data_IF_539523187981
#
_entry.id   IF_539523187981
#
_cell.length_a   1.000
_cell.length_b   1.000
_cell.length_c   1.000
_cell.angle_alpha   90.00
_cell.angle_beta   90.00
_cell.angle_gamma   90.00
#
_symmetry.space_group_name_H-M   'P 1'
#
loop_
_entity.id
_entity.type
_entity.pdbx_description
1 polymer ?
#
# COMPACT_ATOMS: atom_id res chain seq x y z
N UNK A 1 -21.34 -4.32 -15.87
CA UNK A 1 -21.89 -5.45 -15.55
C UNK A 1 -23.08 -5.46 -15.93
N UNK A 2 -24.01 -6.59 -16.52
CA UNK A 2 -25.67 -6.61 -16.84
C UNK A 2 -25.63 -7.74 -15.26
N UNK A 3 -27.09 -6.72 -14.80
CA UNK A 3 -27.70 -7.44 -13.38
C UNK A 3 -29.40 -7.42 -13.93
N UNK A 4 -29.68 -8.43 -13.25
CA UNK A 4 -31.13 -9.40 -13.57
C UNK A 4 -31.61 -8.44 -12.25
N UNK A 5 -32.95 -7.30 -12.40
CA UNK A 5 -33.37 -7.28 -11.36
C UNK A 5 -34.64 -8.10 -10.12
N UNK A 6 -34.87 -8.74 -11.22
CA UNK A 6 -35.72 -10.59 -10.43
C UNK A 6 -34.70 -10.94 -9.17
N UNK A 7 -33.08 -10.81 -9.50
CA UNK A 7 -32.45 -11.65 -8.72
C UNK A 7 -31.85 -11.02 -7.71
N UNK A 8 -32.50 -9.64 -7.46
CA UNK A 8 -32.06 -8.93 -6.07
C UNK A 8 -32.74 -9.00 -5.39
N UNK A 9 -32.86 -8.60 -3.99
CA UNK A 9 -33.34 -8.88 -2.91
C UNK A 9 -34.54 -7.78 -2.98
N UNK A 10 -35.23 -8.08 -2.00
CA UNK A 10 -36.06 -6.95 -1.80
C UNK A 10 -36.15 -5.71 -1.38
N UNK A 11 -35.10 -5.88 -0.09
CA UNK A 11 -34.28 -4.45 0.12
C UNK A 11 -33.55 -3.52 -0.32
N UNK A 12 -33.09 -4.22 -1.93
CA UNK A 12 -32.44 -3.47 -3.09
C UNK A 12 -33.21 -3.02 -3.87
N UNK A 13 -34.27 -4.14 -4.28
CA UNK A 13 -35.14 -3.40 -5.01
C UNK A 13 -36.10 -2.27 -4.75
N UNK A 14 -36.24 -2.40 -3.50
CA UNK A 14 -37.42 -1.43 -3.10
C UNK A 14 -36.64 0.26 -3.20
N UNK A 15 -35.33 0.26 -2.88
CA UNK A 15 -34.60 1.48 -3.26
C UNK A 15 -34.33 2.12 -4.85
N UNK A 16 -35.03 0.87 -6.18
CA UNK A 16 -34.65 1.30 -7.34
C UNK A 16 -35.84 1.97 -7.36
N UNK A 17 -35.48 3.11 -8.30
CA UNK A 17 -36.92 3.66 -8.79
C UNK A 17 -37.89 2.78 -9.63
N UNK A 18 -38.77 3.18 -9.36
CA UNK A 18 -40.38 2.39 -9.85
C UNK A 18 -39.89 2.23 -11.64
N UNK A 19 -39.65 3.13 -12.16
CA UNK A 19 -39.47 2.94 -13.92
C UNK A 19 -38.46 1.71 -13.97
N UNK A 20 -37.60 1.90 -13.22
CA UNK A 20 -36.14 0.67 -13.81
C UNK A 20 -37.30 -0.83 -13.19
N UNK A 21 -37.66 -0.86 -11.96
CA UNK A 21 -38.19 -1.77 -11.71
C UNK A 21 -38.94 -3.12 -12.06
N UNK A 22 -39.73 -1.78 -12.88
CA UNK A 22 -40.95 -2.54 -14.15
C UNK A 22 -40.41 -3.10 -15.32
N UNK A 23 -38.88 -2.73 -15.40
CA UNK A 23 -38.38 -3.10 -16.80
C UNK A 23 -37.70 -4.44 -17.06
N UNK A 24 -38.59 -5.77 -16.93
CA UNK A 24 -37.87 -7.39 -16.62
C UNK A 24 -36.66 -7.20 -17.92
N UNK A 25 -35.54 -6.46 -18.02
CA UNK A 25 -34.63 -6.68 -18.67
C UNK A 25 -33.15 -6.68 -17.88
N UNK A 26 -32.30 -6.76 -18.47
CA UNK A 26 -31.07 -7.16 -17.52
C UNK A 26 -30.62 -5.64 -17.84
N UNK A 27 -30.22 -5.11 -16.62
CA UNK A 27 -29.60 -2.84 -16.62
C UNK A 27 -28.34 -3.06 -16.44
N UNK A 28 -27.54 -2.09 -17.16
CA UNK A 28 -26.36 -1.73 -16.54
C UNK A 28 -25.91 -1.26 -15.75
N UNK A 29 -25.00 -1.80 -14.73
CA UNK A 29 -24.92 -1.54 -13.36
C UNK A 29 -24.46 -0.04 -13.00
N UNK A 30 -23.92 0.18 -14.07
CA UNK A 30 -23.52 2.07 -14.54
C UNK A 30 -24.59 3.20 -14.83
N UNK A 31 -26.13 2.06 -15.75
CA UNK A 31 -26.99 3.20 -15.75
C UNK A 31 -27.20 3.56 -14.33
N UNK A 32 -27.20 2.92 -13.38
CA UNK A 32 -27.85 2.98 -12.21
C UNK A 32 -27.60 4.24 -11.20
N UNK A 33 -28.14 5.07 -10.04
CA UNK A 33 -27.52 6.14 -9.22
C UNK A 33 -25.95 5.17 -8.44
N UNK A 34 -25.09 5.85 -8.23
CA UNK A 34 -23.95 5.27 -7.42
C UNK A 34 -24.24 4.23 -6.12
N UNK A 35 -24.85 4.86 -5.43
CA UNK A 35 -25.54 4.00 -4.51
C UNK A 35 -25.75 2.94 -3.80
N UNK A 36 -26.89 2.50 -5.14
CA UNK A 36 -27.60 1.18 -5.56
C UNK A 36 -26.52 0.70 -6.22
N UNK A 37 -25.57 1.12 -6.86
CA UNK A 37 -24.51 0.56 -7.38
C UNK A 37 -23.26 -0.62 -7.14
N UNK A 38 -23.20 0.31 -5.58
CA UNK A 38 -22.61 -0.13 -4.57
C UNK A 38 -23.32 -1.16 -3.85
N UNK A 39 -24.62 -1.26 -3.48
CA UNK A 39 -25.28 -2.03 -2.54
C UNK A 39 -25.67 -3.47 -3.85
N UNK A 40 -25.70 -3.21 -4.86
CA UNK A 40 -25.79 -4.36 -5.92
C UNK A 40 -24.25 -4.87 -5.89
N UNK A 41 -23.25 -3.89 -5.72
CA UNK A 41 -21.94 -5.07 -6.41
C UNK A 41 -21.53 -6.01 -5.09
N UNK A 42 -21.80 -5.10 -3.50
CA UNK A 42 -21.82 -6.16 -2.23
C UNK A 42 -22.29 -7.49 -2.29
N UNK A 43 -23.66 -7.44 -3.03
CA UNK A 43 -24.78 -8.08 -3.50
C UNK A 43 -24.39 -9.41 -3.61
N UNK A 44 -23.69 -9.00 -4.80
CA UNK A 44 -23.14 -10.38 -5.96
C UNK A 44 -22.19 -10.66 -5.19
N UNK A 45 -21.05 -9.49 -4.82
CA UNK A 45 -19.31 -10.42 -4.25
C UNK A 45 -20.01 -11.23 -3.33
N UNK A 46 -20.63 -11.19 -2.22
CA UNK A 46 -21.33 -11.63 -1.15
C UNK A 46 -21.94 -12.91 -1.89
N UNK A 47 -22.54 -13.33 -2.30
CA UNK A 47 -23.11 -14.06 -2.94
C UNK A 47 -22.55 -15.06 -3.94
N UNK A 48 -21.49 -14.66 -4.62
CA UNK A 48 -20.38 -15.68 -5.39
C UNK A 48 -19.44 -16.86 -4.47
N UNK A 49 -19.23 -16.54 -2.82
CA UNK A 49 -18.38 -17.49 -1.90
C UNK A 49 -19.67 -17.98 -0.94
N UNK A 50 -20.57 -18.86 -0.97
CA UNK A 50 -21.33 -19.65 0.07
C UNK A 50 -20.64 -20.61 1.22
N UNK A 51 -19.35 -20.66 0.81
CA UNK A 51 -18.24 -21.54 1.53
C UNK A 51 -16.92 -21.15 1.74
N UNK A 52 -16.58 -20.51 1.29
CA UNK A 52 -15.26 -19.51 1.65
C UNK A 52 -15.84 -19.14 3.35
N UNK A 53 -15.12 -19.94 4.48
CA UNK A 53 -15.17 -19.28 5.69
C UNK A 53 -14.48 -18.12 5.40
N UNK A 54 -15.60 -17.19 6.17
CA UNK A 54 -14.88 -15.80 6.31
C UNK A 54 -13.84 -15.79 7.13
N UNK A 55 -12.71 -16.27 6.90
CA UNK A 55 -11.36 -15.67 7.16
C UNK A 55 -11.82 -13.69 6.81
N UNK A 56 -11.80 -13.60 8.08
CA UNK A 56 -12.14 -12.05 8.10
C UNK A 56 -10.40 -11.39 7.13
N UNK A 57 -10.75 -11.04 5.98
CA UNK A 57 -10.05 -10.40 5.04
C UNK A 57 -9.12 -9.49 6.22
N UNK A 58 -7.43 -10.09 6.62
CA UNK A 58 -6.77 -9.64 7.30
C UNK A 58 -6.25 -8.54 6.63
N UNK A 59 -7.13 -7.41 7.07
CA UNK A 59 -6.91 -5.33 6.88
C UNK A 59 -5.63 -6.05 7.61
N UNK A 60 -4.60 -4.96 7.40
CA UNK A 60 -2.84 -5.01 7.96
C UNK A 60 -3.53 -3.81 8.46
N UNK A 61 -3.76 -2.58 7.12
CA UNK A 61 -3.84 -0.97 7.49
C UNK A 61 -4.85 -0.62 6.27
N UNK A 62 -5.10 0.57 6.79
CA UNK A 62 -6.13 1.28 5.68
C UNK A 62 -5.47 3.06 5.26
N UNK A 63 -5.24 3.17 4.12
CA UNK A 63 -4.52 4.43 3.52
C UNK A 63 -5.54 5.49 2.76
N UNK A 64 -5.35 6.34 3.15
CA UNK A 64 -6.82 7.31 2.90
C UNK A 64 -6.05 7.71 1.07
N UNK A 65 -6.76 6.75 -0.08
CA UNK A 65 -6.18 6.74 -1.28
C UNK A 65 -8.02 7.24 -1.54
N UNK A 66 -8.37 8.38 -2.22
CA UNK A 66 -9.77 8.49 -2.58
C UNK A 66 -9.50 7.51 -4.14
N UNK A 67 -10.74 6.75 -4.12
CA UNK A 67 -11.19 5.70 -4.83
C UNK A 67 -12.38 6.56 -5.54
N UNK A 68 -13.10 6.53 -6.03
CA UNK A 68 -14.35 6.79 -7.02
C UNK A 68 -15.73 6.84 -6.12
N UNK A 69 -15.44 6.21 -4.87
CA UNK A 69 -16.56 5.97 -4.43
C UNK A 69 -16.65 6.77 -2.92
N UNK A 70 -14.89 7.42 -2.70
CA UNK A 70 -14.59 8.07 -1.45
C UNK A 70 -14.24 7.43 -0.36
N UNK A 71 -14.57 6.07 -0.74
CA UNK A 71 -13.95 5.31 0.17
C UNK A 71 -12.25 5.24 0.36
N UNK A 72 -11.54 4.84 1.21
CA UNK A 72 -10.53 4.34 2.34
C UNK A 72 -10.23 3.23 1.52
N UNK A 73 -8.98 3.38 1.07
CA UNK A 73 -7.95 1.72 0.41
C UNK A 73 -7.65 1.11 1.42
N UNK A 74 -7.59 -0.58 1.59
CA UNK A 74 -7.42 -1.66 2.54
C UNK A 74 -5.58 -1.89 2.16
N UNK A 75 -5.37 -2.52 3.57
CA UNK A 75 -3.58 -2.89 2.65
C UNK A 75 -4.46 -4.19 3.07
N UNK A 76 -4.07 -5.21 1.98
CA UNK A 76 -4.74 -6.91 2.77
C UNK A 76 -3.52 -7.21 2.48
N UNK A 77 -2.29 -7.09 1.66
CA UNK A 77 -1.43 -8.04 1.92
C UNK A 77 -0.06 -7.33 2.83
N UNK A 78 0.49 -8.20 3.43
CA UNK A 78 1.56 -7.80 4.73
C UNK A 78 2.55 -7.66 3.94
N UNK A 79 3.32 -7.79 2.61
CA UNK A 79 4.05 -7.29 1.95
C UNK A 79 3.84 -5.37 1.69
N UNK A 80 2.80 -5.13 1.31
CA UNK A 80 2.75 -4.02 0.93
C UNK A 80 2.61 -3.20 1.99
N UNK A 81 1.95 -3.80 3.65
CA UNK A 81 2.03 -2.79 4.75
C UNK A 81 3.85 -3.09 4.92
N UNK A 82 4.60 -3.95 4.91
CA UNK A 82 5.96 -3.79 5.20
C UNK A 82 6.24 -2.71 3.80
N UNK A 83 6.57 -2.86 2.76
CA UNK A 83 6.60 -1.56 1.69
C UNK A 83 6.09 -0.40 2.08
N UNK A 84 5.16 0.37 3.06
CA UNK A 84 4.63 1.46 3.18
C UNK A 84 5.25 2.09 4.15
N UNK A 85 5.23 0.97 5.53
CA UNK A 85 5.93 1.10 6.40
C UNK A 85 7.94 1.39 6.44
N UNK A 86 8.75 1.14 5.82
CA UNK A 86 9.82 1.31 5.01
C UNK A 86 9.81 2.30 4.17
N UNK A 87 8.85 2.80 3.41
CA UNK A 87 8.93 4.18 2.96
C UNK A 87 8.59 4.85 3.04
N UNK A 88 7.57 4.90 4.53
CA UNK A 88 7.36 6.07 5.86
C UNK A 88 9.02 6.37 6.22
N UNK A 89 9.29 5.23 6.98
CA UNK A 89 10.33 5.04 7.69
C UNK A 89 11.81 6.21 7.15
N UNK A 90 11.87 5.42 5.70
CA UNK A 90 13.26 6.37 4.98
C UNK A 90 12.59 7.49 4.61
N UNK A 91 11.85 7.87 4.64
CA UNK A 91 11.73 9.57 4.10
C UNK A 91 11.31 10.68 5.31
N UNK A 92 11.10 9.76 6.62
CA UNK A 92 10.81 10.78 7.71
C UNK A 92 12.05 11.30 8.20
N UNK A 93 12.70 12.12 8.24
CA UNK A 93 13.88 12.66 9.16
C UNK A 93 13.63 12.29 10.79
N UNK A 94 14.62 11.97 11.50
CA UNK A 94 14.61 11.72 12.77
C UNK A 94 14.12 12.94 13.91
N UNK A 95 13.46 12.71 14.13
CA UNK A 95 12.78 14.01 15.65
C UNK A 95 11.53 14.68 15.16
N UNK A 96 11.33 14.46 13.75
CA UNK A 96 9.62 14.86 12.94
C UNK A 96 8.95 14.33 14.38
N UNK A 97 8.50 13.05 14.03
CA UNK A 97 7.22 12.60 14.58
C UNK A 97 7.16 12.78 15.75
N UNK A 98 5.98 13.69 16.52
CA UNK A 98 5.84 14.04 17.34
C UNK A 98 5.33 13.55 18.73
N UNK A 99 5.07 12.02 18.60
CA UNK A 99 4.96 11.22 20.12
C UNK A 99 6.67 10.49 20.24
N UNK A 100 7.12 10.58 19.31
CA UNK A 100 8.19 9.58 18.98
C UNK A 100 9.69 10.44 18.34
N UNK A 101 10.66 11.20 19.16
CA UNK A 101 11.64 12.02 18.87
C UNK A 101 12.44 11.11 18.53
N UNK A 102 12.51 9.65 18.17
CA UNK A 102 13.35 8.58 18.41
C UNK A 102 13.44 7.76 16.33
N UNK A 103 11.88 8.02 16.20
CA UNK A 103 11.07 7.86 15.15
C UNK A 103 11.74 8.75 13.71
N UNK A 104 12.24 7.86 12.61
CA UNK A 104 13.34 8.70 11.28
C UNK A 104 14.56 7.86 11.43
N UNK A 105 15.41 8.98 10.48
CA UNK A 105 16.26 8.54 9.69
C UNK A 105 17.05 9.53 9.67
N UNK A 106 18.85 9.51 9.75
CA UNK A 106 19.62 10.56 9.51
C UNK A 106 20.22 10.48 7.99
N UNK A 107 19.60 9.73 7.10
CA UNK A 107 19.64 9.16 5.61
C UNK A 107 20.42 10.55 4.96
N UNK A 108 19.45 11.84 5.17
CA UNK A 108 19.68 12.86 4.35
C UNK A 108 20.67 13.67 4.68
N UNK A 109 21.32 13.38 6.36
CA UNK A 109 22.59 14.08 6.78
C UNK A 109 23.78 13.38 6.62
N UNK A 110 23.46 11.89 6.18
CA UNK A 110 24.72 10.94 5.66
C UNK A 110 24.88 11.44 4.31
N UNK A 111 24.21 11.69 3.10
CA UNK A 111 24.42 12.23 1.87
C UNK A 111 25.11 13.23 1.50
N UNK A 112 24.76 14.22 2.67
CA UNK A 112 25.72 15.39 2.65
C UNK A 112 27.36 15.02 3.23
N UNK A 113 27.82 14.30 3.85
CA UNK A 113 29.18 13.48 4.16
C UNK A 113 29.93 13.30 2.61
N UNK A 114 30.77 14.29 2.93
CA UNK A 114 31.87 14.54 1.93
C UNK A 114 32.51 13.05 1.15
N UNK A 115 33.08 12.62 2.42
CA UNK A 115 34.02 11.05 2.42
C UNK A 115 32.71 9.90 1.97
N UNK A 116 33.30 9.58 1.02
CA UNK A 116 32.94 9.07 0.10
C UNK A 116 32.26 7.53 0.82
N UNK A 117 33.74 6.87 1.03
CA UNK A 117 33.44 5.48 1.76
C UNK A 117 32.80 5.83 3.74
N UNK A 118 32.97 7.00 4.03
CA UNK A 118 32.33 7.01 5.33
C UNK A 118 30.85 7.03 5.26
N UNK A 119 30.47 7.92 4.22
CA UNK A 119 29.09 7.75 3.89
C UNK A 119 28.56 6.76 3.19
N UNK A 120 29.18 5.71 2.38
CA UNK A 120 28.33 4.49 2.26
C UNK A 120 28.57 3.65 3.38
N UNK A 121 29.44 3.69 4.23
CA UNK A 121 29.21 2.97 6.05
C UNK A 121 28.15 2.96 6.71
N UNK A 122 27.86 4.80 6.56
CA UNK A 122 26.78 5.49 7.48
C UNK A 122 25.67 5.26 7.07
N UNK A 123 25.13 5.07 5.53
CA UNK A 123 24.37 5.12 4.64
C UNK A 123 23.74 3.20 4.98
N UNK A 124 24.76 2.65 4.76
CA UNK A 124 24.34 1.41 4.81
C UNK A 124 24.19 0.76 6.35
N UNK A 125 24.69 1.10 7.52
CA UNK A 125 24.64 1.03 9.23
C UNK A 125 23.14 1.45 9.36
N UNK A 126 22.61 2.87 8.48
CA UNK A 126 21.54 3.00 8.92
C UNK A 126 20.13 2.44 8.12
N UNK A 127 20.65 2.15 7.45
CA UNK A 127 19.52 1.29 6.42
C UNK A 127 19.37 -0.18 7.20
N UNK A 128 20.29 -0.69 7.24
CA UNK A 128 20.37 -2.68 8.23
C UNK A 128 19.79 -1.84 9.51
N UNK A 129 20.13 -0.77 10.28
CA UNK A 129 18.80 -0.54 11.32
C UNK A 129 17.74 0.22 11.16
N UNK A 130 17.27 0.36 10.12
CA UNK A 130 16.15 0.51 9.73
C UNK A 130 15.28 -1.09 9.58
N UNK A 131 15.88 -1.54 8.50
CA UNK A 131 15.65 -2.90 8.73
C UNK A 131 15.29 -3.75 9.61
N UNK A 132 16.26 -4.09 10.83
CA UNK A 132 16.29 -4.96 11.34
C UNK A 132 15.17 -4.05 13.00
N UNK A 133 15.12 -3.14 12.74
CA UNK A 133 13.60 -2.60 13.76
C UNK A 133 12.42 -2.85 13.13
N UNK A 134 11.81 -2.82 11.70
CA UNK A 134 10.66 -3.53 10.92
C UNK A 134 10.98 -4.55 10.77
N UNK A 135 11.63 -5.51 10.76
CA UNK A 135 12.12 -7.18 11.23
C UNK A 135 11.65 -7.81 12.40
N UNK A 136 11.84 -6.62 13.52
CA UNK A 136 11.25 -7.23 14.76
C UNK A 136 9.84 -6.79 15.14
N UNK A 137 9.71 -5.99 14.77
CA UNK A 137 7.91 -5.52 15.29
C UNK A 137 7.38 -5.91 14.39
N UNK A 138 7.38 -6.90 13.27
CA UNK A 138 6.67 -7.49 12.42
C UNK A 138 6.98 -8.72 12.37
N UNK A 139 7.84 -9.27 12.57
CA UNK A 139 8.13 -10.69 12.71
C UNK A 139 7.98 -10.84 11.33
N UNK A 140 9.22 -10.56 10.57
CA UNK A 140 9.06 -10.57 9.12
C UNK A 140 11.04 -10.83 8.62
N UNK A 141 11.44 -11.26 7.61
CA UNK A 141 12.31 -11.57 7.20
C UNK A 141 13.08 -10.77 5.64
N UNK A 142 13.21 -9.52 5.57
CA UNK A 142 13.52 -8.49 4.87
C UNK A 142 15.27 -8.70 5.07
N UNK A 143 15.78 -8.04 3.69
CA UNK A 143 17.12 -8.80 3.63
C UNK A 143 17.41 -7.85 2.50
N UNK A 144 18.52 -6.91 2.37
CA UNK A 144 18.81 -5.76 1.35
C UNK A 144 19.80 -6.69 0.97
N UNK A 145 19.13 -6.88 -0.26
CA UNK A 145 20.45 -6.92 -1.85
C UNK A 145 21.05 -6.07 -2.53
N UNK A 146 20.97 -4.80 -2.88
CA UNK A 146 21.78 -3.78 -3.21
C UNK A 146 21.34 -2.62 -2.44
N UNK A 147 22.13 -1.62 -2.27
CA UNK A 147 22.51 0.08 -1.94
C UNK A 147 23.35 0.53 -2.91
N UNK A 148 22.69 1.18 -3.51
CA UNK A 148 23.07 2.05 -4.52
C UNK A 148 22.97 3.90 -4.24
N UNK A 149 24.10 4.73 -4.25
CA UNK A 149 24.08 5.76 -4.43
C UNK A 149 23.70 6.26 -6.08
N UNK A 150 22.96 7.10 -6.64
CA UNK A 150 22.42 7.03 -7.88
C UNK A 150 22.80 9.11 -7.59
N UNK A 151 23.75 9.60 -8.58
CA UNK A 151 23.92 11.05 -8.58
C UNK A 151 22.83 11.73 -9.84
N UNK A 152 22.40 12.31 -9.22
CA UNK A 152 21.71 13.40 -10.17
C UNK A 152 22.16 14.72 -10.45
N UNK A 153 22.10 14.95 -11.80
CA UNK A 153 23.00 16.32 -12.25
C UNK A 153 22.00 17.40 -12.28
N UNK A 154 22.28 18.80 -11.72
CA UNK A 154 21.14 19.23 -12.13
C UNK A 154 22.03 20.80 -12.53
N UNK A 155 23.25 20.57 -13.53
CA UNK A 155 24.08 21.33 -13.82
C UNK A 155 25.32 22.24 -12.79
N UNK A 156 24.35 22.76 -12.17
CA UNK A 156 25.56 23.64 -11.16
C UNK A 156 25.74 23.03 -9.71
N UNK A 157 24.66 21.72 -9.59
CA UNK A 157 24.97 20.99 -8.31
C UNK A 157 24.55 19.73 -8.61
N UNK A 158 24.92 18.65 -7.77
CA UNK A 158 24.98 17.31 -8.20
C UNK A 158 24.05 16.75 -6.76
N UNK A 159 22.30 16.37 -7.11
CA UNK A 159 22.22 15.40 -5.73
C UNK A 159 22.45 14.07 -5.80
N UNK A 160 22.19 13.26 -5.12
CA UNK A 160 22.28 11.83 -4.63
C UNK A 160 21.30 10.91 -4.05
N UNK A 161 20.69 10.13 -5.01
CA UNK A 161 19.56 9.42 -4.70
C UNK A 161 20.17 7.97 -3.97
N UNK A 162 19.23 7.63 -3.12
CA UNK A 162 19.73 6.25 -2.72
C UNK A 162 18.59 5.50 -3.84
N UNK A 163 19.01 4.26 -3.63
CA UNK A 163 18.03 3.26 -4.23
C UNK A 163 18.88 2.02 -3.29
N UNK A 164 17.64 0.94 -2.71
CA UNK A 164 17.75 0.29 -1.48
C UNK A 164 17.02 -1.11 -2.48
N UNK A 165 17.56 -1.83 -2.69
CA UNK A 165 17.13 -3.31 -3.41
C UNK A 165 16.59 -3.84 -2.20
N UNK A 166 15.34 -4.57 -2.00
CA UNK A 166 15.26 -5.37 -0.73
C UNK A 166 14.62 -6.73 -1.36
N UNK A 167 14.63 -7.87 -0.13
CA UNK A 167 13.70 -8.93 -0.80
C UNK A 167 12.84 -9.18 0.62
N UNK A 168 11.87 -9.49 0.65
CA UNK A 168 10.74 -9.88 1.33
C UNK A 168 10.29 -11.33 1.15
N UNK A 169 11.06 -12.04 2.37
CA UNK A 169 10.38 -13.66 2.07
C UNK A 169 9.30 -13.86 3.17
N UNK A 170 8.01 -13.58 2.68
CA UNK A 170 6.82 -14.31 3.49
C UNK A 170 6.31 -15.20 3.32
N UNK A 171 6.77 -16.38 1.94
CA UNK A 171 6.92 -17.35 1.69
C UNK A 171 8.06 -17.89 0.68
N UNK A 172 7.98 -19.59 0.71
CA UNK A 172 9.47 -20.18 0.81
C UNK A 172 9.94 -19.76 -0.92
N UNK A 173 9.16 -19.48 -2.12
CA UNK A 173 9.51 -19.64 -3.63
C UNK A 173 9.94 -18.45 -4.48
N UNK A 174 9.57 -17.07 -3.61
CA UNK A 174 9.83 -16.06 -4.29
C UNK A 174 10.39 -14.69 -3.98
N UNK A 175 11.45 -14.29 -3.56
CA UNK A 175 11.87 -13.35 -3.56
C UNK A 175 11.27 -11.96 -4.15
N UNK A 176 10.63 -11.24 -3.79
CA UNK A 176 10.45 -10.10 -4.26
C UNK A 176 11.17 -9.00 -4.19
N UNK A 177 12.03 -8.30 -5.60
CA UNK A 177 12.76 -7.01 -5.18
C UNK A 177 12.28 -6.20 -5.53
N UNK A 178 12.22 -5.23 -4.46
CA UNK A 178 11.58 -4.04 -4.83
C UNK A 178 12.87 -2.77 -4.19
N UNK A 179 12.68 -1.42 -5.09
CA UNK A 179 13.82 -0.26 -5.00
C UNK A 179 13.04 0.80 -4.48
N UNK A 180 13.31 1.62 -3.21
CA UNK A 180 12.81 2.25 -2.95
C UNK A 180 14.21 3.31 -3.20
N UNK A 181 13.45 4.91 -3.79
CA UNK A 181 14.32 6.01 -3.75
C UNK A 181 13.64 6.72 -2.74
N UNK A 182 15.10 7.31 -2.08
CA UNK A 182 15.09 8.23 -0.99
C UNK A 182 15.94 9.35 -1.71
N UNK A 183 14.86 10.45 -1.61
CA UNK A 183 15.49 11.99 -2.19
C UNK A 183 15.62 13.07 -0.97
#
# INVERSE_FOLDING_TARGET
MLVNITDLPTSIKNKLPYSIRLLKKPIELTSLPISIQYEISNFFNNQLSPNVYVETAEVYDVSPKMTASNDMSTLSIKKDLLMEYLNNYFNVPLGIYPFDPLFGNELKKYLQTKNTTVRNTLISNEVSKIINTVNTAFNSNIQVIDLSLIPVEFGSHVEYKISIDISINDDIDNPIKETIEVA
#
